data_IF_189582694914
#
_entry.id   IF_189582694914
#
_cell.length_a   1.000
_cell.length_b   1.000
_cell.length_c   1.000
_cell.angle_alpha   90.00
_cell.angle_beta   90.00
_cell.angle_gamma   90.00
#
_symmetry.space_group_name_H-M   'P 1'
#
loop_
_entity.id
_entity.type
_entity.pdbx_description
1 polymer ?
#
# COMPACT_ATOMS: atom_id res chain seq x y z
N UNK A 1 -9.80 16.73 13.74
CA UNK A 1 -9.86 15.44 12.72
C UNK A 1 -10.20 16.01 11.03
N UNK A 2 -8.71 15.75 10.91
CA UNK A 2 -8.12 16.67 9.36
C UNK A 2 -9.15 15.69 8.38
N UNK A 3 -10.01 15.54 8.03
CA UNK A 3 -11.01 14.90 6.42
C UNK A 3 -9.33 14.73 5.63
N UNK A 4 -8.63 13.28 6.06
CA UNK A 4 -7.62 13.27 3.95
C UNK A 4 -8.38 13.16 3.40
N UNK A 5 -8.78 14.43 2.58
CA UNK A 5 -9.20 14.15 1.37
C UNK A 5 -8.35 14.04 0.04
N UNK A 6 -8.01 13.07 0.27
CA UNK A 6 -6.98 12.29 -1.27
C UNK A 6 -7.51 12.39 -2.38
N UNK A 7 -6.32 13.13 -3.23
CA UNK A 7 -6.75 13.47 -4.26
C UNK A 7 -7.71 12.03 -5.49
N UNK A 8 -8.53 12.27 -5.89
CA UNK A 8 -8.98 11.14 -6.93
C UNK A 8 -7.64 10.48 -7.84
N UNK A 9 -6.90 11.52 -8.55
CA UNK A 9 -5.72 10.92 -9.39
C UNK A 9 -5.11 10.64 -8.42
N UNK A 10 -4.65 10.99 -7.18
CA UNK A 10 -3.56 10.18 -6.57
C UNK A 10 -3.82 8.97 -6.03
N UNK A 11 -4.93 8.81 -5.58
CA UNK A 11 -5.27 7.43 -4.90
C UNK A 11 -5.46 6.87 -6.35
N UNK A 12 -5.92 6.82 -7.44
CA UNK A 12 -5.41 5.09 -8.44
C UNK A 12 -4.20 5.74 -8.79
N UNK A 13 -2.96 6.13 -8.73
CA UNK A 13 -1.78 6.15 -8.66
C UNK A 13 -1.44 5.18 -7.74
N UNK A 14 -1.35 5.49 -6.43
CA UNK A 14 -0.99 5.02 -5.29
C UNK A 14 -1.58 3.23 -5.55
N UNK A 15 -3.03 3.16 -5.84
CA UNK A 15 -3.33 1.95 -6.37
C UNK A 15 -2.63 0.83 -7.15
N UNK A 16 -2.20 1.84 -8.06
CA UNK A 16 -1.31 1.06 -9.21
C UNK A 16 -0.11 0.90 -9.12
N UNK A 17 0.56 1.46 -7.87
CA UNK A 17 1.49 0.99 -7.42
C UNK A 17 1.84 0.24 -6.26
N UNK A 18 0.77 0.03 -5.05
CA UNK A 18 0.33 -0.70 -4.52
C UNK A 18 -0.05 -2.23 -4.93
N UNK A 19 -0.76 -2.02 -6.01
CA UNK A 19 -0.89 -3.32 -6.93
C UNK A 19 0.22 -4.18 -7.57
N UNK A 20 1.10 -3.31 -8.21
CA UNK A 20 2.16 -3.91 -9.17
C UNK A 20 3.35 -4.42 -7.81
N UNK A 21 3.37 -3.31 -6.41
CA UNK A 21 4.58 -4.13 -5.88
C UNK A 21 4.05 -5.50 -4.90
N UNK A 22 2.51 -5.61 -5.04
CA UNK A 22 1.70 -6.66 -4.06
C UNK A 22 2.35 -7.89 -4.94
N UNK A 23 1.78 -7.54 -6.42
CA UNK A 23 2.28 -8.90 -7.76
C UNK A 23 3.75 -9.28 -7.25
N UNK A 24 4.50 -8.68 -7.29
CA UNK A 24 5.49 -8.80 -7.18
C UNK A 24 5.88 -10.00 -5.80
N UNK A 25 5.66 -9.61 -4.35
CA UNK A 25 5.62 -10.18 -3.38
C UNK A 25 4.87 -11.84 -3.88
N UNK A 26 3.40 -11.61 -4.38
CA UNK A 26 2.74 -12.96 -4.36
C UNK A 26 3.78 -13.64 -5.74
N UNK A 27 3.96 -13.31 -6.65
CA UNK A 27 4.99 -14.46 -7.62
C UNK A 27 5.65 -14.86 -6.98
N UNK A 28 6.71 -13.98 -6.03
CA UNK A 28 7.87 -14.45 -5.51
C UNK A 28 7.74 -15.30 -4.47
N UNK A 29 6.19 -16.10 -3.76
CA UNK A 29 5.73 -16.56 -3.12
C UNK A 29 5.56 -15.98 -1.18
N UNK A 30 5.43 -14.88 -1.45
CA UNK A 30 5.68 -14.53 0.16
C UNK A 30 4.20 -13.85 0.16
N UNK A 31 4.17 -13.44 1.15
CA UNK A 31 2.43 -13.23 1.94
C UNK A 31 2.47 -12.21 1.80
N UNK A 32 1.00 -11.11 2.18
CA UNK A 32 0.68 -10.02 2.05
C UNK A 32 1.34 -9.43 3.36
N UNK A 33 1.06 -9.70 4.37
CA UNK A 33 2.04 -9.29 6.02
C UNK A 33 3.70 -8.90 5.49
N UNK A 34 4.48 -9.53 4.40
CA UNK A 34 5.51 -9.34 4.22
C UNK A 34 5.39 -8.34 3.02
N UNK A 35 4.59 -7.78 2.20
CA UNK A 35 4.59 -6.73 1.19
C UNK A 35 4.32 -5.60 2.26
N UNK A 36 3.24 -5.97 3.45
CA UNK A 36 2.66 -4.68 4.08
C UNK A 36 4.51 -3.80 5.06
N UNK A 37 5.21 -5.11 5.55
CA UNK A 37 6.44 -5.01 6.31
C UNK A 37 7.39 -4.09 5.08
N UNK A 38 7.56 -4.32 4.66
CA UNK A 38 8.37 -3.79 3.37
C UNK A 38 7.74 -2.17 3.13
N UNK A 39 6.26 -1.85 3.34
CA UNK A 39 6.31 -0.42 3.30
C UNK A 39 6.20 0.05 4.38
N UNK A 40 6.65 -0.73 5.57
CA UNK A 40 6.77 0.06 7.06
C UNK A 40 5.75 -0.26 7.88
N UNK A 41 4.65 -0.83 7.16
CA UNK A 41 2.95 -0.55 7.85
C UNK A 41 2.82 -2.41 8.51
N UNK A 42 2.40 -2.06 9.34
CA UNK A 42 2.09 -3.38 10.98
C UNK A 42 1.35 -4.26 9.89
N UNK A 43 1.47 -6.23 10.28
CA UNK A 43 0.83 -6.56 9.58
C UNK A 43 -0.39 -7.16 10.44
N UNK A 44 -1.07 -5.97 10.93
CA UNK A 44 -2.50 -7.19 11.35
C UNK A 44 -2.75 -7.85 10.88
N UNK A 45 -3.88 -9.23 11.74
CA UNK A 45 -4.03 -10.55 11.20
C UNK A 45 -5.47 -10.26 10.08
N UNK A 46 -6.03 -9.55 10.32
CA UNK A 46 -6.94 -9.34 9.10
C UNK A 46 -6.54 -8.69 7.73
N UNK A 47 -5.20 -7.81 8.57
CA UNK A 47 -4.64 -7.30 6.59
C UNK A 47 -3.64 -7.91 5.90
N UNK A 48 -2.93 -8.65 7.06
CA UNK A 48 -2.04 -9.42 6.74
C UNK A 48 -2.16 -10.85 5.69
N UNK A 49 -3.61 -11.18 6.05
CA UNK A 49 -3.45 -12.50 5.18
C UNK A 49 -4.73 -12.37 4.16
N UNK A 50 -4.72 -10.96 3.85
CA UNK A 50 -5.76 -10.71 2.36
C UNK A 50 -4.87 -9.28 1.50
N UNK A 51 -4.70 -9.90 0.29
CA UNK A 51 -4.07 -9.36 -0.60
C UNK A 51 -4.77 -7.92 -0.99
N UNK A 52 -6.38 -7.80 -1.44
CA UNK A 52 -7.18 -6.78 -1.53
C UNK A 52 -6.84 -5.47 -0.07
N UNK A 53 -7.37 -6.02 0.55
CA UNK A 53 -6.67 -5.22 2.26
C UNK A 53 -5.59 -4.76 1.97
N UNK A 54 -4.37 -5.42 1.78
CA UNK A 54 -3.03 -4.89 1.87
C UNK A 54 -2.70 -3.97 0.67
N UNK A 55 -3.16 -4.30 -0.40
CA UNK A 55 -3.47 -3.50 -1.21
C UNK A 55 -3.59 -2.20 -1.18
N UNK A 56 -4.79 -1.75 -0.40
CA UNK A 56 -5.61 -0.16 0.17
C UNK A 56 -4.87 0.15 1.10
N UNK A 57 -4.30 -0.88 2.08
CA UNK A 57 -3.48 -0.45 3.25
C UNK A 57 -2.45 0.26 2.85
N UNK A 58 -1.65 0.19 1.37
CA UNK A 58 -0.54 0.42 0.75
C UNK A 58 -0.73 1.87 0.09
N UNK A 59 -1.51 1.78 -0.62
CA UNK A 59 -2.15 2.54 -1.51
C UNK A 59 -2.44 4.01 -0.27
N UNK A 60 -3.37 3.76 0.65
CA UNK A 60 -3.66 4.70 1.77
C UNK A 60 -1.95 5.54 1.97
N UNK A 61 -1.36 4.65 2.60
CA UNK A 61 0.25 5.00 2.92
C UNK A 61 0.85 5.66 2.36
N UNK A 62 0.87 5.54 0.90
CA UNK A 62 1.63 6.08 -0.53
C UNK A 62 0.64 7.78 -0.50
N UNK A 63 -0.46 8.06 -0.08
CA UNK A 63 -0.80 8.77 -0.22
C UNK A 63 -0.78 10.08 0.82
N UNK A 64 -0.92 9.32 2.09
CA UNK A 64 -0.63 9.89 3.54
C UNK A 64 1.10 10.63 3.59
N UNK A 65 2.16 9.58 2.90
CA UNK A 65 3.51 10.24 2.80
C UNK A 65 3.38 11.42 1.73
N UNK A 66 4.25 12.67 2.38
CA UNK A 66 4.91 13.41 1.34
C UNK A 66 5.49 12.83 -0.17
N UNK A 67 4.92 12.76 -0.98
CA UNK A 67 6.01 12.64 -2.25
C UNK A 67 7.52 12.93 -2.04
N UNK A 68 8.78 12.35 -1.87
CA UNK A 68 9.68 12.61 -2.15
C UNK A 68 9.64 12.78 -3.37
N UNK A 69 10.20 13.99 -4.17
CA UNK A 69 10.62 14.02 -5.35
C UNK A 69 11.58 13.31 -5.96
N UNK A 70 11.84 12.48 -6.50
CA UNK A 70 13.11 12.17 -6.54
C UNK A 70 13.67 12.78 -7.47
N UNK A 71 15.23 13.24 -6.87
CA UNK A 71 16.56 14.38 -7.21
C UNK A 71 16.52 13.73 -8.31
#
# INVERSE_FOLDING_TARGET
>A
MSFNHINPLQWHQAMGVARASCARFFRDGGMPADALLAFGLSADDRVGHDWSRTVEAIAESLCAAPLKRAA
#
